data_IF_124464415091
#
_entry.id   IF_124464415091
#
_cell.length_a   1.000
_cell.length_b   1.000
_cell.length_c   1.000
_cell.angle_alpha   90.00
_cell.angle_beta   90.00
_cell.angle_gamma   90.00
#
_symmetry.space_group_name_H-M   'P 1'
#
loop_
_entity.id
_entity.type
_entity.pdbx_description
1 polymer ?
#
# COMPACT_ATOMS: atom_id res chain seq x y z
N UNK A 1 -12.51 9.61 -7.87
CA UNK A 1 -11.94 8.39 -7.35
C UNK A 1 -11.05 8.27 -8.66
N UNK A 2 -9.85 8.31 -8.24
CA UNK A 2 -8.88 7.88 -9.39
C UNK A 2 -8.49 6.62 -9.68
N UNK A 3 -9.25 5.66 -10.78
CA UNK A 3 -9.07 4.72 -11.48
C UNK A 3 -7.42 4.17 -12.36
N UNK A 4 -6.71 3.66 -11.73
CA UNK A 4 -5.24 3.48 -12.29
C UNK A 4 -5.69 2.02 -13.12
N UNK A 5 -5.67 1.94 -14.42
CA UNK A 5 -5.87 1.25 -15.09
C UNK A 5 -4.72 -0.11 -15.57
N UNK A 6 -3.56 0.69 -14.87
CA UNK A 6 -2.48 -0.46 -14.81
C UNK A 6 -1.47 -0.10 -13.55
N UNK A 7 -0.39 -1.21 -13.59
CA UNK A 7 0.34 -1.56 -12.58
C UNK A 7 1.50 0.29 -12.35
N UNK A 8 1.94 0.43 -13.86
CA UNK A 8 2.24 2.13 -14.14
C UNK A 8 2.29 3.18 -13.31
N UNK A 9 0.56 3.47 -13.87
CA UNK A 9 0.00 4.17 -13.53
C UNK A 9 -0.16 4.45 -12.02
N UNK A 10 -0.42 3.43 -11.04
CA UNK A 10 -0.49 3.56 -9.79
C UNK A 10 0.92 3.84 -9.43
N UNK A 11 2.19 3.35 -9.74
CA UNK A 11 3.36 3.44 -9.64
C UNK A 11 3.26 5.20 -9.55
N UNK A 12 3.47 5.48 -10.93
CA UNK A 12 3.81 6.80 -10.86
C UNK A 12 2.85 8.02 -10.84
N UNK A 13 1.67 7.53 -9.86
CA UNK A 13 1.48 8.31 -8.73
C UNK A 13 1.87 8.52 -7.53
N UNK A 14 2.35 7.22 -7.00
CA UNK A 14 3.02 7.29 -5.74
C UNK A 14 4.82 7.93 -5.98
N UNK A 15 5.48 7.95 -7.15
CA UNK A 15 6.08 9.01 -7.22
C UNK A 15 6.09 10.04 -7.40
N UNK A 16 5.02 10.87 -8.00
CA UNK A 16 4.31 12.27 -7.73
C UNK A 16 3.76 12.36 -6.30
N UNK A 17 3.45 11.66 -5.47
CA UNK A 17 3.13 11.25 -4.08
C UNK A 17 5.00 11.77 -3.33
N UNK A 18 5.46 10.87 -3.83
CA UNK A 18 6.46 11.21 -2.81
C UNK A 18 7.12 12.30 -2.62
N UNK A 19 7.80 13.42 -4.32
CA UNK A 19 8.00 14.03 -5.09
C UNK A 19 7.08 15.51 -3.85
N UNK A 20 5.98 15.35 -4.38
CA UNK A 20 4.71 16.18 -3.20
C UNK A 20 5.29 16.60 -1.62
N UNK A 21 5.84 15.37 -1.08
CA UNK A 21 6.10 14.95 0.21
C UNK A 21 7.79 15.49 0.15
N UNK A 22 8.88 15.64 -0.21
CA UNK A 22 10.26 15.31 -0.32
C UNK A 22 10.40 14.22 0.35
N UNK A 23 10.16 12.52 -0.19
CA UNK A 23 10.16 11.68 0.29
C UNK A 23 11.03 10.63 -0.72
N UNK A 24 12.07 9.91 -0.41
CA UNK A 24 12.90 9.39 -1.36
C UNK A 24 12.27 7.80 -1.40
N UNK A 25 11.85 7.71 -2.66
CA UNK A 25 11.46 6.38 -3.39
C UNK A 25 12.36 5.72 -4.06
N UNK A 26 12.54 4.37 -3.63
CA UNK A 26 13.05 3.46 -4.76
C UNK A 26 12.06 2.23 -5.19
N UNK A 27 11.55 2.29 -6.16
CA UNK A 27 10.93 1.16 -7.10
C UNK A 27 11.34 -0.21 -7.81
N UNK A 28 10.80 -0.98 -7.81
CA UNK A 28 11.53 -2.12 -8.32
C UNK A 28 10.68 -3.20 -8.97
N UNK A 29 10.89 -3.26 -9.99
CA UNK A 29 9.89 -3.76 -11.15
C UNK A 29 9.91 -5.33 -11.28
N UNK A 30 9.17 -6.46 -11.17
CA UNK A 30 9.41 -7.89 -10.93
C UNK A 30 8.14 -8.28 -12.24
N UNK A 31 8.99 -8.01 -13.61
CA UNK A 31 8.73 -8.26 -14.91
C UNK A 31 8.79 -10.25 -15.56
N UNK A 32 7.81 -10.77 -15.33
CA UNK A 32 7.89 -11.86 -15.31
C UNK A 32 8.36 -13.21 -14.57
N UNK A 33 9.27 -12.53 -13.09
CA UNK A 33 9.41 -13.26 -12.39
C UNK A 33 8.94 -13.57 -11.01
N UNK A 34 7.63 -13.88 -10.51
CA UNK A 34 7.08 -14.17 -9.69
C UNK A 34 7.70 -14.59 -8.34
N UNK A 35 7.96 -13.78 -7.40
CA UNK A 35 8.48 -15.01 -6.04
C UNK A 35 7.81 -15.16 -5.16
N UNK A 36 6.77 -14.86 -5.87
CA UNK A 36 5.18 -15.51 -4.89
C UNK A 36 5.10 -16.76 -5.05
N UNK A 37 4.90 -17.97 -4.41
CA UNK A 37 4.48 -19.40 -4.54
C UNK A 37 3.19 -19.78 -4.61
N UNK A 38 2.45 -18.92 -5.77
CA UNK A 38 0.87 -19.43 -5.99
C UNK A 38 0.85 -19.21 -7.25
N UNK A 39 0.89 -20.84 -7.68
CA UNK A 39 1.09 -21.32 -9.15
C UNK A 39 -0.49 -21.71 -9.40
N UNK A 40 -0.65 -20.23 -10.44
CA UNK A 40 -1.95 -20.33 -11.56
C UNK A 40 -1.25 -20.05 -12.44
N UNK A 41 -1.60 -21.55 -13.57
CA UNK A 41 -1.16 -21.71 -14.51
C UNK A 41 -1.49 -20.70 -15.81
N UNK A 42 -0.26 -19.71 -16.07
CA UNK A 42 -0.07 -18.82 -16.79
C UNK A 42 0.15 -19.51 -18.30
N UNK A 43 -1.54 -20.02 -18.66
CA UNK A 43 -1.63 -20.36 -20.29
C UNK A 43 -1.15 -18.83 -21.24
N UNK A 44 -0.55 -19.34 -22.45
CA UNK A 44 -0.40 -19.00 -23.44
C UNK A 44 -1.42 -17.64 -24.30
N UNK A 45 -0.94 -16.66 -23.54
CA UNK A 45 -2.28 -15.33 -23.70
C UNK A 45 -2.74 -14.21 -22.80
N UNK A 46 -1.29 -13.39 -22.60
CA UNK A 46 -1.31 -12.64 -21.85
C UNK A 46 -2.15 -11.53 -22.58
N UNK A 47 -3.05 -11.56 -21.83
CA UNK A 47 -3.71 -9.23 -22.03
C UNK A 47 -3.11 -8.77 -21.59
N UNK A 48 -2.38 -7.64 -22.56
CA UNK A 48 -1.60 -6.67 -21.80
C UNK A 48 -2.40 -5.51 -21.26
N UNK A 49 -2.77 -5.08 -20.27
CA UNK A 49 -3.28 -3.82 -19.51
C UNK A 49 -3.87 -2.62 -20.77
N UNK A 50 -4.74 -1.98 -20.84
CA UNK A 50 -5.52 -0.98 -21.61
C UNK A 50 -3.97 0.03 -22.08
N UNK A 51 -2.85 0.30 -21.66
CA UNK A 51 -2.08 1.22 -21.92
C UNK A 51 -0.30 0.29 -22.38
N UNK A 52 -0.96 -0.84 -22.61
CA UNK A 52 0.57 -1.77 -23.45
C UNK A 52 1.43 -2.27 -22.50
N UNK A 53 1.24 -2.31 -21.11
CA UNK A 53 1.99 -2.64 -20.21
C UNK A 53 1.48 -4.05 -19.71
N UNK A 54 2.36 -5.10 -19.05
CA UNK A 54 2.01 -6.27 -19.12
C UNK A 54 1.69 -6.29 -17.65
N UNK A 55 0.87 -6.89 -17.11
CA UNK A 55 0.59 -7.08 -15.76
C UNK A 55 1.91 -7.96 -14.97
N UNK A 56 2.04 -7.05 -13.70
CA UNK A 56 3.12 -7.27 -13.12
C UNK A 56 3.61 -7.07 -12.02
N UNK A 57 4.10 -7.79 -11.25
CA UNK A 57 4.31 -7.11 -10.05
C UNK A 57 5.84 -6.07 -9.32
N UNK A 58 5.12 -4.95 -8.48
CA UNK A 58 6.02 -3.77 -8.68
C UNK A 58 5.91 -3.57 -6.89
N UNK A 59 6.93 -3.25 -6.78
CA UNK A 59 7.81 -3.10 -5.27
C UNK A 59 7.94 -1.56 -4.97
N UNK A 60 7.15 -0.70 -4.17
CA UNK A 60 7.75 0.98 -3.78
C UNK A 60 8.11 1.01 -2.49
N UNK A 61 9.03 1.42 -2.03
CA UNK A 61 9.54 1.66 -0.81
C UNK A 61 9.95 3.65 -0.42
N UNK A 62 9.06 3.49 0.26
CA UNK A 62 9.00 5.03 0.40
C UNK A 62 9.74 5.37 2.11
N UNK A 63 10.85 6.32 1.73
CA UNK A 63 11.93 6.56 3.04
C UNK A 63 11.09 7.89 3.74
N UNK A 64 11.38 7.36 4.97
CA UNK A 64 11.50 8.79 6.01
C UNK A 64 10.14 8.16 7.08
N UNK A 65 9.94 9.04 8.27
CA UNK A 65 8.71 8.44 9.04
C UNK A 65 7.18 8.92 8.46
N UNK A 66 6.38 8.04 8.17
CA UNK A 66 6.19 6.59 8.71
C UNK A 66 7.13 6.17 7.27
N UNK A 67 7.93 5.35 7.80
CA UNK A 67 8.03 3.82 6.43
C UNK A 67 7.63 3.57 6.05
N UNK A 68 7.20 3.42 4.44
CA UNK A 68 5.85 2.42 3.97
C UNK A 68 6.45 1.97 2.67
N UNK A 69 6.11 0.86 2.91
CA UNK A 69 6.17 -0.07 1.26
C UNK A 69 5.13 -0.44 0.83
N UNK A 70 5.28 -0.61 -0.65
CA UNK A 70 3.83 -0.33 -1.46
C UNK A 70 4.10 -2.06 -2.62
N UNK A 71 3.58 -3.44 -2.27
CA UNK A 71 3.39 -4.14 -3.30
C UNK A 71 2.65 -4.20 -4.06
N UNK A 72 2.40 -4.26 -5.22
CA UNK A 72 1.51 -4.44 -6.30
C UNK A 72 1.37 -5.75 -6.86
N UNK A 73 0.17 -6.14 -6.59
CA UNK A 73 -0.14 -7.54 -6.97
C UNK A 73 -0.42 -7.46 -8.50
N UNK A 74 -0.75 -8.58 -9.75
CA UNK A 74 -1.17 -8.20 -11.11
C UNK A 74 -2.37 -8.30 -10.73
N UNK A 75 -3.28 -8.96 -9.52
CA UNK A 75 -4.68 -8.76 -9.33
C UNK A 75 -5.51 -7.68 -9.03
N UNK A 76 -4.85 -6.25 -8.88
CA UNK A 76 -5.21 -5.26 -9.19
C UNK A 76 -5.38 -5.20 -7.52
N UNK A 77 -4.87 -5.87 -6.58
CA UNK A 77 -4.82 -5.52 -5.12
C UNK A 77 -3.03 -4.85 -4.75
N UNK A 78 -2.91 -4.27 -3.87
CA UNK A 78 -1.60 -4.21 -2.77
C UNK A 78 -1.74 -4.74 -2.14
N UNK A 79 -0.64 -4.64 -0.93
CA UNK A 79 0.31 -5.09 -0.14
C UNK A 79 0.50 -3.64 0.56
N UNK A 80 0.09 -2.83 1.36
CA UNK A 80 0.74 -1.46 1.75
C UNK A 80 1.48 -2.18 3.50
N UNK A 81 2.66 -1.98 3.64
CA UNK A 81 3.43 -2.13 4.82
C UNK A 81 3.88 -0.99 5.49
N UNK A 82 3.02 -0.58 6.47
CA UNK A 82 3.25 1.23 7.48
C UNK A 82 4.31 0.46 8.47
N UNK A 83 5.55 0.56 8.66
CA UNK A 83 6.36 0.62 9.33
C UNK A 83 6.23 -1.05 10.75
N UNK A 84 6.51 -1.67 9.86
CA UNK A 84 5.99 -3.01 9.80
C UNK A 84 4.51 -3.58 9.62
N UNK A 85 3.83 -2.76 9.96
CA UNK A 85 2.41 -3.59 9.87
C UNK A 85 1.82 -3.56 8.05
N UNK A 86 1.99 -4.88 8.41
CA UNK A 86 1.25 -5.37 7.04
C UNK A 86 -0.62 -4.50 6.79
N UNK A 87 -0.66 -4.10 5.92
CA UNK A 87 -2.42 -3.84 5.30
C UNK A 87 -3.02 -4.98 4.19
N UNK A 88 -2.87 -5.70 4.08
CA UNK A 88 -3.32 -6.44 3.14
C UNK A 88 -4.17 -6.06 1.89
N UNK A 89 -4.61 -6.17 1.16
CA UNK A 89 -5.73 -6.30 0.40
C UNK A 89 -6.32 -4.71 0.38
N UNK A 90 -5.43 -3.88 -0.41
CA UNK A 90 -5.44 -2.68 -0.69
C UNK A 90 -6.12 -2.26 -2.39
N UNK A 91 -6.97 -2.27 -2.64
CA UNK A 91 -6.88 -1.72 -4.14
C UNK A 91 -6.08 -0.86 -4.57
N UNK A 92 -5.56 -1.21 -5.22
CA UNK A 92 -4.73 -0.12 -6.25
C UNK A 92 -4.76 1.19 -6.55
N UNK A 93 -6.31 1.16 -7.01
CA UNK A 93 -7.11 2.52 -6.72
C UNK A 93 -6.84 3.64 -5.66
N UNK A 94 -6.95 3.02 -4.59
CA UNK A 94 -6.95 3.63 -2.72
C UNK A 94 -5.33 3.38 -2.81
N UNK A 95 -4.47 2.91 -3.47
CA UNK A 95 -2.96 3.32 -2.43
C UNK A 95 -2.36 4.59 -2.72
N UNK A 96 -2.64 5.57 -3.82
CA UNK A 96 -2.45 6.68 -3.10
C UNK A 96 -3.14 7.46 -2.34
N UNK A 97 -4.41 7.62 -2.54
CA UNK A 97 -5.12 7.84 -1.46
C UNK A 97 -5.08 7.30 0.03
N UNK A 98 -4.44 6.28 0.13
CA UNK A 98 -3.35 5.24 1.16
C UNK A 98 -2.50 6.31 2.38
N UNK A 99 -1.51 6.36 1.19
CA UNK A 99 -0.18 6.66 1.64
C UNK A 99 -0.18 8.50 1.72
N UNK A 100 -0.92 8.90 0.92
CA UNK A 100 -1.43 10.60 1.41
C UNK A 100 -1.87 10.76 2.75
N UNK A 101 -2.96 9.82 2.97
CA UNK A 101 -3.48 9.78 4.47
C UNK A 101 -2.50 9.50 5.42
N UNK A 102 -1.44 8.91 5.05
CA UNK A 102 -0.20 8.90 6.52
C UNK A 102 0.33 9.69 6.48
N UNK A 103 0.48 10.65 4.94
CA UNK A 103 1.39 11.58 5.32
C UNK A 103 0.85 12.92 5.69
N UNK A 104 -0.04 13.07 5.61
CA UNK A 104 -1.81 14.03 6.18
C UNK A 104 -1.90 13.85 7.63
N UNK A 105 -1.45 12.74 8.16
CA UNK A 105 -1.65 12.35 9.68
C UNK A 105 -2.80 12.81 9.65
N UNK A 106 -3.96 11.69 8.80
CA UNK A 106 -4.78 11.39 8.59
C UNK A 106 -5.09 9.43 9.71
N UNK A 107 -3.88 9.39 9.19
CA UNK A 107 -3.82 7.72 9.66
C UNK A 107 -3.98 8.06 11.53
N UNK A 108 -4.67 7.13 12.08
CA UNK A 108 -4.33 7.01 13.78
C UNK A 108 -4.72 5.80 14.36
N UNK A 109 -4.04 6.02 15.21
CA UNK A 109 -3.83 4.17 15.68
C UNK A 109 -5.24 4.17 17.06
N UNK A 110 -6.36 3.68 17.06
CA UNK A 110 -7.54 3.34 17.96
C UNK A 110 -6.99 2.16 19.07
N UNK A 111 -7.10 2.26 20.51
CA UNK A 111 -6.73 1.67 21.11
C UNK A 111 -7.93 0.77 21.67
N UNK A 112 -8.28 -0.11 21.88
CA UNK A 112 -9.15 -0.80 22.33
C UNK A 112 -8.99 -1.51 23.74
N UNK A 113 -9.83 -1.47 25.02
CA UNK A 113 -9.38 -2.10 25.79
C UNK A 113 -10.12 -3.34 26.23
N UNK A 114 -11.32 -4.03 25.43
CA UNK A 114 -11.79 -5.32 26.03
C UNK A 114 -12.21 -5.75 24.03
N UNK A 115 -11.70 -6.92 23.36
CA UNK A 115 -10.17 -7.43 24.44
C UNK A 115 -9.11 -6.47 23.42
N UNK A 116 -8.31 -6.36 24.59
CA UNK A 116 -6.91 -5.32 24.61
C UNK A 116 -6.50 -5.71 23.11
N UNK A 117 -6.14 -4.20 22.04
CA UNK A 117 -5.90 -4.49 21.14
C UNK A 117 -5.61 -2.65 20.53
N UNK A 118 -4.94 -2.21 19.55
CA UNK A 118 -4.34 -1.66 18.62
C UNK A 118 -4.71 -1.79 17.47
N UNK A 119 -5.61 -0.82 16.39
CA UNK A 119 -5.83 -1.01 15.20
C UNK A 119 -5.49 0.44 14.49
N UNK A 120 -4.82 0.26 13.30
CA UNK A 120 -4.36 1.00 12.73
C UNK A 120 -5.57 1.29 11.77
N UNK A 121 -5.90 2.70 11.95
CA UNK A 121 -7.35 3.29 10.94
C UNK A 121 -6.55 4.64 9.91
N UNK A 122 -6.77 4.11 8.40
CA UNK A 122 -6.22 5.15 7.56
C UNK A 122 -7.51 5.29 6.93
N UNK A 123 -8.12 6.72 6.91
CA UNK A 123 -9.40 7.40 5.91
C UNK A 123 -9.44 7.08 3.97
N UNK A 124 -9.97 6.66 3.77
CA UNK A 124 -9.54 6.49 2.28
C UNK A 124 -10.98 7.66 1.93
N UNK A 125 -10.44 7.81 0.33
CA UNK A 125 -12.20 8.46 -0.16
C UNK A 125 -13.12 7.72 -0.72
N UNK A 126 -14.40 8.38 -0.11
CA UNK A 126 -15.57 8.25 -0.56
C UNK A 126 -16.46 7.60 1.33
N UNK A 127 -15.88 8.00 2.18
CA UNK A 127 -16.00 7.50 3.69
C UNK A 127 -16.04 6.04 4.01
N UNK A 128 -14.60 5.62 3.46
CA UNK A 128 -14.06 3.71 3.49
C UNK A 128 -13.32 4.64 4.38
N UNK A 129 -13.05 3.61 4.88
CA UNK A 129 -11.89 3.33 6.21
C UNK A 129 -11.06 1.85 6.09
N UNK A 130 -9.63 2.10 5.60
CA UNK A 130 -9.33 0.63 6.21
C UNK A 130 -8.81 0.53 7.52
N UNK A 131 -8.91 -0.52 7.88
CA UNK A 131 -8.82 -0.73 9.63
C UNK A 131 -8.16 -2.21 9.49
N UNK A 132 -6.31 -1.90 9.94
CA UNK A 132 -6.02 -3.37 10.40
C UNK A 132 -5.33 -3.16 12.09
N UNK A 133 -5.41 -4.64 12.40
CA UNK A 133 -5.07 -5.31 13.79
C UNK A 133 -3.25 -4.83 14.23
N UNK A 134 -3.09 -4.26 14.94
CA UNK A 134 -1.78 -3.94 15.44
C UNK A 134 -2.01 -5.24 16.57
N UNK A 135 -0.89 -5.88 16.70
CA UNK A 135 -0.25 -6.75 17.83
C UNK A 135 0.12 -5.90 18.77
N UNK A 136 -0.02 -6.18 20.66
CA UNK A 136 0.23 -5.09 21.14
C UNK A 136 1.80 -4.50 21.67
N UNK A 137 2.72 -5.40 21.17
CA UNK A 137 3.58 -5.69 20.90
C UNK A 137 4.99 -5.13 19.81
N UNK A 138 4.06 -4.10 18.46
CA UNK A 138 5.03 -3.69 17.58
C UNK A 138 4.71 -2.35 17.14
N UNK A 139 4.40 -1.82 18.23
CA UNK A 139 4.00 -0.22 17.73
C UNK A 139 5.38 0.74 17.99
N UNK A 140 5.38 1.18 16.73
CA UNK A 140 6.42 1.83 16.34
C UNK A 140 6.41 3.33 17.02
N UNK A 141 7.87 3.93 17.18
CA UNK A 141 7.25 5.33 17.64
C UNK A 141 6.46 6.00 16.82
N UNK A 142 6.25 6.38 15.53
CA UNK A 142 5.28 6.72 14.98
C UNK A 142 3.90 6.10 15.24
N UNK A 143 3.67 4.95 15.06
CA UNK A 143 2.00 4.19 15.70
C UNK A 143 1.80 5.19 17.11
N UNK A 144 3.23 4.49 17.81
CA UNK A 144 2.69 5.02 19.36
C UNK A 144 2.59 6.79 19.47
N UNK A 145 2.34 7.55 18.53
CA UNK A 145 2.82 9.14 18.46
C UNK A 145 1.00 9.12 17.55
N UNK A 146 0.79 8.45 16.71
CA UNK A 146 -0.54 8.42 16.27
C UNK A 146 -1.36 7.74 17.10
N UNK A 147 -1.67 7.26 18.29
CA UNK A 147 -2.54 6.84 18.94
C UNK A 147 -4.05 8.09 19.20
N UNK A 148 -4.86 7.56 19.26
CA UNK A 148 -6.02 8.46 19.71
C UNK A 148 -7.01 7.61 20.61
#
# INVERSE_FOLDING_TARGET
MDHYASTEAAVTALRNLAAEYGRAIEVSHDIGADRTSRRTAAGVGVTTDPDGSLPHEAYAELGGLPRVSVRFSPDDDALITVEDVECPDVRRDDVPAFVRALYDGLAHVKARRFPPGHFLIVPLPGDRTHREFLPLLSLSPWLSRSVR
#
